data_IF_735896330668
#
_entry.id   IF_735896330668
#
_cell.length_a   1.000
_cell.length_b   1.000
_cell.length_c   1.000
_cell.angle_alpha   90.00
_cell.angle_beta   90.00
_cell.angle_gamma   90.00
#
_symmetry.space_group_name_H-M   'P 1'
#
loop_
_entity.id
_entity.type
_entity.pdbx_description
1 polymer ?
#
# COMPACT_ATOMS: atom_id res chain seq x y z
N UNK A 1 11.86 -13.38 0.72
CA UNK A 1 13.09 -12.49 -0.06
C UNK A 1 12.91 -11.27 0.28
N UNK A 2 11.96 -10.36 0.60
CA UNK A 2 12.04 -8.98 1.36
C UNK A 2 13.41 -8.89 2.21
N UNK A 3 13.10 -9.51 3.26
CA UNK A 3 14.12 -9.57 4.19
C UNK A 3 15.64 -9.74 3.89
N UNK A 4 15.85 -10.25 2.42
CA UNK A 4 17.31 -10.48 1.99
C UNK A 4 17.62 -9.14 1.72
N UNK A 5 16.54 -8.70 0.71
CA UNK A 5 16.65 -6.76 -0.26
C UNK A 5 16.87 -6.04 1.14
N UNK A 6 16.39 -5.98 1.98
CA UNK A 6 16.29 -5.02 3.63
C UNK A 6 17.83 -5.07 3.70
N UNK A 7 18.11 -6.16 4.02
CA UNK A 7 19.44 -6.35 4.65
C UNK A 7 20.54 -5.75 3.73
N UNK A 8 20.49 -6.03 2.56
CA UNK A 8 21.47 -5.25 1.56
C UNK A 8 21.20 -4.31 1.21
N UNK A 9 20.70 -3.18 0.96
CA UNK A 9 19.73 -2.26 1.40
C UNK A 9 20.81 -1.61 2.74
N UNK A 10 20.29 -2.01 3.94
CA UNK A 10 20.58 -1.49 5.28
C UNK A 10 22.48 -1.45 5.10
N UNK A 11 23.24 -2.25 4.37
CA UNK A 11 24.38 -2.45 4.22
C UNK A 11 25.24 -1.77 3.61
N UNK A 12 24.21 -1.09 2.22
CA UNK A 12 24.14 -0.21 1.49
C UNK A 12 23.79 1.14 1.85
N UNK A 13 23.74 1.40 3.05
CA UNK A 13 23.64 2.42 3.63
C UNK A 13 21.73 3.39 2.80
N UNK A 14 20.76 2.40 2.34
CA UNK A 14 19.72 3.05 1.73
C UNK A 14 19.06 3.64 2.45
N UNK A 15 18.76 3.40 4.01
CA UNK A 15 17.76 3.85 4.89
C UNK A 15 18.35 4.77 5.20
N UNK A 16 19.29 6.12 5.01
CA UNK A 16 20.00 7.23 6.00
C UNK A 16 20.27 8.03 4.64
N UNK A 17 19.78 9.16 5.08
CA UNK A 17 20.09 10.10 4.23
C UNK A 17 21.55 10.90 4.49
N UNK A 18 21.92 10.47 5.67
CA UNK A 18 23.49 10.78 6.08
C UNK A 18 24.74 9.80 5.40
N UNK A 19 24.53 8.89 5.24
CA UNK A 19 25.01 7.93 5.12
C UNK A 19 25.71 8.35 3.65
N UNK A 20 25.00 9.03 2.67
CA UNK A 20 25.51 9.36 1.39
C UNK A 20 25.94 10.09 1.36
N UNK A 21 26.76 11.47 1.70
CA UNK A 21 26.63 12.54 1.21
C UNK A 21 27.10 13.35 0.26
N UNK A 22 27.81 12.38 -0.63
CA UNK A 22 28.16 12.49 -1.66
C UNK A 22 27.38 12.35 -3.26
N UNK A 23 26.40 12.08 -2.62
CA UNK A 23 25.07 11.82 -3.47
C UNK A 23 24.54 12.71 -4.46
N UNK A 24 23.89 12.95 -6.07
CA UNK A 24 23.99 14.25 -6.63
C UNK A 24 22.35 14.15 -6.23
N UNK A 25 21.70 14.74 -6.18
CA UNK A 25 20.36 15.17 -6.23
C UNK A 25 19.57 13.67 -6.86
N UNK A 26 19.46 13.29 -7.88
CA UNK A 26 19.25 12.20 -8.62
C UNK A 26 19.32 11.10 -7.76
N UNK A 27 20.49 10.79 -7.38
CA UNK A 27 20.87 9.34 -6.82
C UNK A 27 19.95 9.76 -5.37
N UNK A 28 19.91 10.59 -4.79
CA UNK A 28 19.22 10.51 -3.74
C UNK A 28 17.44 10.29 -3.75
N UNK A 29 17.13 10.74 -4.72
CA UNK A 29 15.91 10.79 -5.04
C UNK A 29 15.93 8.82 -5.39
N UNK A 30 16.39 8.69 -6.24
CA UNK A 30 16.71 7.45 -6.47
C UNK A 30 16.85 6.37 -5.30
N UNK A 31 17.82 6.44 -4.70
CA UNK A 31 17.86 5.65 -3.29
C UNK A 31 16.61 5.84 -2.58
N UNK A 32 15.86 7.06 -1.99
CA UNK A 32 14.69 7.03 -1.26
C UNK A 32 13.77 6.73 -2.11
N UNK A 33 13.41 6.26 -2.97
CA UNK A 33 12.24 5.60 -3.73
C UNK A 33 12.93 4.55 -3.66
N UNK A 34 13.87 3.74 -3.90
CA UNK A 34 14.09 2.70 -3.91
C UNK A 34 13.69 1.92 -2.05
N UNK A 35 14.33 2.54 -0.91
CA UNK A 35 14.36 2.36 -0.09
C UNK A 35 12.77 2.36 0.48
N UNK A 36 12.03 3.58 0.15
CA UNK A 36 10.67 3.62 0.40
C UNK A 36 9.71 2.01 0.29
N UNK A 37 10.18 1.79 -1.36
CA UNK A 37 9.39 0.66 -2.27
C UNK A 37 10.00 -0.61 -0.89
N UNK A 38 10.99 -0.66 -0.65
CA UNK A 38 11.04 -2.36 0.27
C UNK A 38 9.98 -1.56 1.54
N UNK A 39 10.21 -0.63 2.18
CA UNK A 39 9.59 -0.54 3.33
C UNK A 39 7.87 -0.51 3.43
N UNK A 40 7.83 -0.36 1.82
CA UNK A 40 6.26 -0.26 1.17
C UNK A 40 5.74 -2.20 1.46
N UNK A 41 6.54 -2.75 0.48
CA UNK A 41 6.33 -4.24 0.29
C UNK A 41 6.75 -4.84 1.45
N UNK A 42 7.48 -4.61 2.63
CA UNK A 42 7.33 -5.32 4.39
C UNK A 42 6.67 -5.00 5.57
N UNK A 43 5.46 -3.64 4.95
CA UNK A 43 4.79 -3.34 5.88
C UNK A 43 3.64 -3.09 5.39
N UNK A 44 3.38 -3.42 4.64
CA UNK A 44 1.40 -3.60 3.47
C UNK A 44 1.01 -4.88 3.86
N UNK A 45 2.39 -5.85 3.42
CA UNK A 45 1.52 -7.25 3.34
C UNK A 45 1.25 -7.84 4.63
N UNK A 46 -0.01 -8.25 5.30
CA UNK A 46 -0.37 -8.69 6.38
C UNK A 46 0.38 -9.57 6.63
N UNK A 47 1.90 -9.71 7.31
CA UNK A 47 3.06 -10.97 7.50
C UNK A 47 2.10 -11.65 8.82
N UNK A 48 2.50 -12.75 8.75
CA UNK A 48 2.49 -13.76 9.99
C UNK A 48 3.78 -13.96 11.05
N UNK A 49 4.75 -13.04 10.40
CA UNK A 49 5.89 -12.06 11.39
C UNK A 49 5.42 -11.30 11.79
N UNK A 50 6.58 -10.89 12.69
CA UNK A 50 7.38 -9.05 12.59
C UNK A 50 7.79 -8.64 11.63
N UNK A 51 7.41 -7.56 10.94
CA UNK A 51 8.55 -7.00 10.38
C UNK A 51 10.00 -6.86 10.64
N UNK A 52 11.05 -7.36 9.75
CA UNK A 52 12.14 -6.92 9.93
C UNK A 52 12.89 -5.45 9.87
N UNK A 53 12.07 -4.12 9.68
CA UNK A 53 12.78 -2.91 9.27
C UNK A 53 11.58 -2.39 10.45
N UNK A 54 11.83 -1.80 10.93
CA UNK A 54 10.98 -0.92 12.01
C UNK A 54 11.48 0.83 11.73
N UNK A 55 10.45 1.59 12.13
CA UNK A 55 10.40 3.25 12.15
C UNK A 55 11.75 3.52 11.99
N UNK A 56 12.11 3.39 13.74
CA UNK A 56 13.06 4.34 13.90
C UNK A 56 14.55 3.61 13.72
N UNK A 57 14.69 2.31 12.62
CA UNK A 57 15.87 2.27 12.28
C UNK A 57 16.10 3.08 11.15
N UNK A 58 16.06 4.14 10.87
CA UNK A 58 16.03 4.19 9.38
C UNK A 58 15.98 5.66 9.32
N UNK A 59 16.73 6.73 8.37
CA UNK A 59 16.77 8.14 8.92
C UNK A 59 16.28 8.78 7.23
N UNK A 60 15.08 8.03 6.36
CA UNK A 60 15.19 8.07 5.11
C UNK A 60 14.20 9.39 4.44
N UNK A 61 13.94 10.54 4.22
CA UNK A 61 12.61 11.42 3.95
C UNK A 61 11.75 10.85 2.90
N UNK A 62 11.21 11.04 2.55
CA UNK A 62 10.11 10.98 1.64
C UNK A 62 10.54 11.25 0.44
N UNK A 63 10.33 10.87 -0.64
CA UNK A 63 11.22 11.13 -2.07
C UNK A 63 10.51 12.69 -2.50
N UNK A 64 11.17 13.38 -2.95
CA UNK A 64 10.56 14.54 -3.42
C UNK A 64 9.73 14.39 -4.92
N UNK A 65 9.03 15.52 -4.81
CA UNK A 65 7.55 15.57 -6.30
C UNK A 65 8.38 15.66 -7.32
N UNK A 66 9.53 15.09 -7.89
CA UNK A 66 10.32 15.69 -9.11
C UNK A 66 10.01 14.91 -10.31
N UNK A 67 9.81 14.81 -11.21
CA UNK A 67 9.84 14.22 -12.31
C UNK A 67 11.21 13.56 -13.10
N UNK A 68 10.98 12.74 -13.78
CA UNK A 68 12.50 12.19 -14.32
C UNK A 68 13.26 13.51 -15.39
N UNK A 69 12.54 14.10 -15.92
CA UNK A 69 12.98 15.50 -17.04
C UNK A 69 14.06 16.40 -15.46
N UNK A 70 12.94 16.57 -14.70
CA UNK A 70 13.62 17.86 -13.71
C UNK A 70 14.75 16.79 -12.71
N UNK A 71 14.86 15.74 -12.43
CA UNK A 71 16.03 14.84 -11.78
C UNK A 71 16.90 14.78 -13.36
N UNK A 72 16.97 14.61 -14.19
CA UNK A 72 18.27 15.05 -15.09
C UNK A 72 18.75 16.44 -15.04
N UNK A 73 17.37 17.44 -15.36
CA UNK A 73 17.90 19.14 -15.31
C UNK A 73 18.26 19.10 -13.68
N UNK A 74 18.40 19.12 -12.51
CA UNK A 74 18.85 19.71 -11.34
C UNK A 74 20.23 19.74 -11.26
N UNK A 75 20.62 20.03 -11.95
CA UNK A 75 22.43 20.84 -12.85
C UNK A 75 21.78 21.97 -13.50
N UNK A 76 21.14 22.81 -13.02
CA UNK A 76 20.17 23.84 -13.55
C UNK A 76 18.64 24.25 -13.27
N UNK A 77 19.14 24.61 -11.96
CA UNK A 77 17.92 25.77 -11.51
C UNK A 77 16.24 26.02 -11.66
N UNK A 78 15.55 24.74 -12.26
CA UNK A 78 14.17 25.35 -12.28
C UNK A 78 13.04 24.33 -11.55
N UNK A 79 12.77 23.98 -10.55
CA UNK A 79 11.82 23.67 -10.20
C UNK A 79 10.12 24.41 -10.74
N UNK A 80 10.03 23.40 -12.05
CA UNK A 80 8.99 23.90 -12.50
C UNK A 80 7.54 23.37 -12.04
N UNK A 81 7.06 24.06 -12.27
CA UNK A 81 5.44 24.30 -11.74
C UNK A 81 4.47 22.37 -11.18
N UNK A 82 4.06 22.97 -9.77
CA UNK A 82 3.30 22.00 -9.05
C UNK A 82 1.73 21.15 -9.47
N UNK A 83 1.77 21.99 -10.95
CA UNK A 83 0.58 21.47 -11.64
C UNK A 83 0.20 20.22 -12.36
N UNK A 84 1.20 19.82 -12.89
CA UNK A 84 1.59 18.36 -13.67
C UNK A 84 1.30 17.20 -13.25
N UNK A 85 0.46 15.86 -13.20
CA UNK A 85 0.46 15.12 -12.55
C UNK A 85 1.61 14.62 -12.46
N UNK A 86 2.29 13.60 -11.96
CA UNK A 86 3.25 13.24 -11.05
C UNK A 86 3.33 11.62 -10.69
N UNK A 87 3.99 10.38 -11.36
CA UNK A 87 3.97 9.25 -10.78
C UNK A 87 4.24 9.27 -9.63
N UNK A 88 5.55 9.60 -9.05
CA UNK A 88 6.11 9.86 -7.89
C UNK A 88 4.91 10.24 -5.83
N UNK A 89 3.54 10.80 -6.99
CA UNK A 89 2.62 11.17 -5.81
C UNK A 89 1.87 9.87 -5.45
N UNK A 90 1.86 8.82 -6.30
CA UNK A 90 1.22 7.43 -5.81
C UNK A 90 2.25 7.04 -4.74
N UNK A 91 3.57 6.56 -5.31
CA UNK A 91 4.71 6.27 -4.48
C UNK A 91 4.48 6.78 -3.10
N UNK A 92 4.35 7.80 -2.83
CA UNK A 92 4.52 8.82 -1.62
C UNK A 92 3.01 8.66 -0.63
N UNK A 93 1.60 8.13 -1.81
CA UNK A 93 1.13 8.37 -0.96
C UNK A 93 0.73 6.33 -0.28
N UNK A 94 1.58 5.82 -1.23
CA UNK A 94 1.36 4.16 -0.68
C UNK A 94 2.86 3.82 0.31
N UNK A 95 3.58 5.03 0.54
CA UNK A 95 4.29 5.17 1.26
C UNK A 95 4.12 5.50 2.95
N UNK A 96 3.09 6.63 2.84
CA UNK A 96 2.50 6.85 3.97
C UNK A 96 1.50 6.52 4.42
N UNK A 97 0.58 5.38 3.44
CA UNK A 97 -0.42 4.18 3.96
C UNK A 97 0.04 3.34 4.72
N UNK A 98 1.77 3.06 4.24
CA UNK A 98 2.16 2.06 4.99
C UNK A 98 2.85 2.47 6.37
N UNK A 99 3.26 3.75 6.29
CA UNK A 99 3.92 4.43 7.51
C UNK A 99 2.30 3.97 8.67
N UNK A 100 1.22 4.39 8.05
CA UNK A 100 -0.13 4.54 9.27
C UNK A 100 -0.66 2.89 9.87
N UNK A 101 -0.56 2.19 8.33
CA UNK A 101 -0.91 1.01 9.19
C UNK A 101 0.58 0.01 9.94
N UNK A 102 1.60 0.28 9.45
CA UNK A 102 2.91 -0.10 10.58
C UNK A 102 2.76 0.42 11.55
N UNK A 103 2.83 2.05 12.05
CA UNK A 103 2.74 2.48 13.26
C UNK A 103 1.62 1.73 14.06
N UNK A 104 0.12 1.37 13.42
CA UNK A 104 -0.90 1.05 14.41
C UNK A 104 -0.73 -0.41 14.68
N UNK A 105 -0.41 -1.12 13.94
CA UNK A 105 0.07 -2.73 14.49
C UNK A 105 1.43 -2.90 15.15
N UNK A 106 2.23 -1.94 15.19
CA UNK A 106 3.64 -2.26 15.95
C UNK A 106 2.74 -1.68 17.42
N UNK A 107 2.18 -1.21 17.87
CA UNK A 107 1.56 0.10 19.04
C UNK A 107 0.68 -1.46 19.56
N UNK A 108 -0.22 -1.76 18.56
CA UNK A 108 -0.96 -2.96 18.98
C UNK A 108 -0.24 -4.08 19.27
N UNK A 109 0.67 -4.15 19.13
CA UNK A 109 2.15 -5.91 19.25
C UNK A 109 2.74 -5.47 20.34
N UNK A 110 2.38 -4.13 20.91
CA UNK A 110 3.98 -3.77 22.05
C UNK A 110 3.24 -4.52 23.37
N UNK A 111 1.97 -4.56 23.60
CA UNK A 111 1.67 -4.80 24.85
C UNK A 111 -0.22 -5.28 24.90
N UNK A 112 -0.83 -5.83 25.58
CA UNK A 112 -2.46 -5.44 25.84
C UNK A 112 -2.28 -4.38 26.36
N UNK A 113 -3.40 -3.87 25.52
CA UNK A 113 -3.97 -2.57 25.75
C UNK A 113 -5.45 -2.70 26.27
N UNK A 114 -6.04 -1.30 27.13
CA UNK A 114 -7.03 -1.37 27.28
C UNK A 114 -7.93 -1.12 26.14
N UNK A 115 -9.18 -1.49 25.74
CA UNK A 115 -10.27 -1.56 24.56
C UNK A 115 -10.70 0.43 23.73
N UNK A 116 -10.07 1.31 25.17
CA UNK A 116 -10.34 2.87 24.91
C UNK A 116 -9.39 3.16 24.37
N UNK A 117 -7.65 2.75 24.46
CA UNK A 117 -6.44 2.59 24.10
C UNK A 117 -6.81 2.00 22.79
N UNK A 118 -6.67 1.11 22.51
CA UNK A 118 -7.46 0.28 21.02
C UNK A 118 -7.84 1.53 20.25
N UNK A 119 -9.14 1.82 20.58
CA UNK A 119 -9.98 2.76 20.08
C UNK A 119 -9.53 4.18 19.59
N UNK A 120 -9.07 4.23 20.45
CA UNK A 120 -7.85 5.90 20.33
C UNK A 120 -6.95 5.63 19.00
N UNK A 121 -6.15 4.63 19.02
CA UNK A 121 -5.03 4.50 18.18
C UNK A 121 -5.89 4.10 16.74
N UNK A 122 -7.07 3.18 16.51
CA UNK A 122 -7.80 3.12 15.48
C UNK A 122 -8.22 4.38 14.83
N UNK A 123 -8.75 5.01 15.92
CA UNK A 123 -9.53 6.45 15.54
C UNK A 123 -8.31 7.52 14.49
N UNK A 124 -7.39 7.16 15.57
CA UNK A 124 -5.96 8.45 15.15
C UNK A 124 -5.27 7.39 13.62
N UNK A 125 -5.33 6.47 12.98
CA UNK A 125 -4.78 5.76 12.11
C UNK A 125 -5.58 5.87 11.28
N UNK A 126 -7.31 5.95 11.54
CA UNK A 126 -8.26 5.85 10.23
C UNK A 126 -8.45 7.61 9.98
N UNK A 127 -8.17 8.64 10.76
CA UNK A 127 -8.04 10.18 10.49
C UNK A 127 -6.71 10.30 9.81
N UNK A 128 -5.66 10.04 10.13
CA UNK A 128 -4.06 10.16 9.32
C UNK A 128 -4.63 9.48 7.40
N UNK A 129 -5.42 8.32 7.77
CA UNK A 129 -6.13 8.17 6.52
C UNK A 129 -7.16 8.65 5.46
N UNK A 130 -7.55 9.52 6.52
CA UNK A 130 -8.45 10.68 6.45
C UNK A 130 -8.03 11.70 5.64
N UNK A 131 -7.15 12.03 6.37
CA UNK A 131 -6.13 13.61 6.11
C UNK A 131 -5.45 13.34 4.71
N UNK A 132 -4.83 12.15 4.35
CA UNK A 132 -4.00 11.28 3.51
C UNK A 132 -5.21 11.47 2.21
N UNK A 133 -6.47 10.97 2.29
CA UNK A 133 -7.40 10.93 1.13
C UNK A 133 -7.65 12.59 0.55
N UNK A 134 -8.02 13.45 1.59
CA UNK A 134 -8.56 14.93 1.55
C UNK A 134 -6.96 15.59 0.80
N UNK A 135 -5.50 14.90 1.27
CA UNK A 135 -4.63 15.65 0.66
C UNK A 135 -3.76 14.76 -0.96
N UNK A 136 -5.07 13.94 -1.30
CA UNK A 136 -4.44 13.68 -2.66
C UNK A 136 -4.66 14.90 -3.65
N UNK A 137 -3.78 14.51 -4.47
CA UNK A 137 -4.32 15.55 -5.83
C UNK A 137 -5.08 15.19 -6.84
N UNK A 138 -6.30 16.15 -7.30
CA UNK A 138 -6.98 15.21 -8.02
C UNK A 138 -7.48 14.39 -8.88
N UNK A 139 -5.96 14.11 -9.63
CA UNK A 139 -6.10 13.30 -10.57
C UNK A 139 -5.51 12.15 -10.10
N UNK A 140 -5.53 11.80 -8.69
CA UNK A 140 -5.41 10.46 -7.56
C UNK A 140 -6.49 10.51 -6.66
N UNK A 141 -7.52 11.64 -7.23
CA UNK A 141 -8.65 11.23 -6.24
C UNK A 141 -9.75 10.16 -6.60
N UNK A 142 -10.28 9.39 -6.11
CA UNK A 142 -11.36 8.19 -6.57
C UNK A 142 -12.29 8.76 -6.43
N UNK A 143 -12.96 9.81 -6.51
CA UNK A 143 -14.09 10.60 -6.77
C UNK A 143 -14.40 11.66 -7.69
N UNK A 144 -12.78 11.78 -7.95
CA UNK A 144 -13.12 13.22 -9.27
C UNK A 144 -13.75 12.68 -10.48
N UNK A 145 -14.69 13.90 -10.40
CA UNK A 145 -15.78 13.21 -12.09
C UNK A 145 -15.13 13.55 -13.21
N UNK A 146 -15.92 12.83 -14.08
CA UNK A 146 -15.33 12.58 -15.18
C UNK A 146 -15.46 13.69 -16.11
N UNK A 147 -14.42 14.52 -17.16
CA UNK A 147 -15.18 15.76 -17.53
C UNK A 147 -14.21 15.47 -18.80
N UNK A 148 -14.91 16.14 -19.52
CA UNK A 148 -13.78 15.85 -21.18
C UNK A 148 -12.19 16.20 -20.88
N UNK A 149 -11.92 17.15 -19.89
CA UNK A 149 -10.35 17.59 -19.09
C UNK A 149 -9.82 16.62 -18.69
N UNK A 150 -10.63 16.03 -17.58
CA UNK A 150 -9.91 15.27 -17.49
C UNK A 150 -9.16 13.43 -18.03
N UNK A 151 -10.53 13.68 -18.81
CA UNK A 151 -10.45 12.00 -20.31
C UNK A 151 -9.37 12.47 -21.11
N UNK A 152 -9.07 13.76 -21.25
CA UNK A 152 -8.19 14.31 -22.18
C UNK A 152 -6.75 14.08 -21.46
N UNK A 153 -6.20 14.70 -20.01
CA UNK A 153 -5.19 14.42 -19.17
C UNK A 153 -5.03 12.99 -19.17
N UNK A 154 -6.09 12.15 -18.16
CA UNK A 154 -5.66 10.66 -18.54
C UNK A 154 -5.22 10.20 -19.55
N UNK A 155 -6.09 10.56 -21.08
CA UNK A 155 -4.89 9.85 -22.23
C UNK A 155 -3.82 10.75 -22.11
N UNK A 156 -3.58 11.79 -21.39
CA UNK A 156 -2.03 12.56 -22.40
C UNK A 156 -1.24 11.98 -20.86
N UNK A 157 -1.45 11.35 -19.70
CA UNK A 157 -0.33 10.42 -19.03
C UNK A 157 -1.61 8.66 -18.19
N UNK A 158 -1.31 8.17 -18.95
CA UNK A 158 -1.80 6.59 -19.11
C UNK A 158 -1.64 5.86 -17.42
N UNK A 159 -0.63 6.44 -16.97
CA UNK A 159 -0.50 6.22 -15.48
C UNK A 159 -1.74 6.42 -14.35
N UNK A 160 -2.33 7.46 -14.87
CA UNK A 160 -3.02 8.00 -13.91
C UNK A 160 -4.22 7.02 -13.78
N UNK A 161 -4.92 6.59 -14.95
CA UNK A 161 -6.07 5.88 -14.20
C UNK A 161 -5.62 4.05 -13.33
N UNK A 162 -4.83 3.91 -13.80
CA UNK A 162 -4.02 2.71 -12.77
C UNK A 162 -3.99 3.19 -11.56
N UNK A 163 -2.77 4.20 -11.17
CA UNK A 163 -2.54 4.72 -10.19
C UNK A 163 -3.71 5.09 -9.45
N UNK A 164 -4.73 5.75 -10.32
CA UNK A 164 -5.90 6.57 -9.12
C UNK A 164 -6.69 5.01 -8.66
N UNK A 165 -7.03 4.13 -9.67
CA UNK A 165 -7.40 2.86 -9.25
C UNK A 165 -7.19 2.14 -7.59
N UNK A 166 -5.79 1.78 -8.28
CA UNK A 166 -4.63 0.76 -7.40
C UNK A 166 -4.97 1.69 -5.93
N UNK A 167 -4.44 2.71 -5.44
CA UNK A 167 -4.68 3.79 -4.63
C UNK A 167 -5.99 3.53 -4.03
N UNK A 168 -7.24 3.78 -4.71
CA UNK A 168 -8.32 3.89 -4.01
C UNK A 168 -8.64 2.44 -3.09
N UNK A 169 -8.33 1.28 -3.73
CA UNK A 169 -8.31 -0.35 -3.64
C UNK A 169 -7.78 -0.06 -1.90
N UNK A 170 -6.50 0.70 -2.09
CA UNK A 170 -5.41 -0.33 -1.10
C UNK A 170 -5.96 0.69 0.25
N UNK A 171 -6.67 2.41 -0.43
CA UNK A 171 -7.08 2.78 1.03
C UNK A 171 -8.07 2.41 1.38
N UNK A 172 -9.08 2.12 0.74
CA UNK A 172 -10.29 1.03 0.95
C UNK A 172 -10.20 -0.08 1.97
N UNK A 173 -8.87 -0.91 1.49
CA UNK A 173 -8.70 -2.21 2.14
C UNK A 173 -8.23 -1.87 3.61
N UNK A 174 -7.53 -0.73 3.65
CA UNK A 174 -6.37 -0.19 4.99
C UNK A 174 -7.87 0.33 5.63
N UNK A 175 -8.54 1.67 5.25
CA UNK A 175 -9.43 1.61 6.21
C UNK A 175 -10.35 0.58 6.72
N UNK A 176 -10.36 -0.45 6.14
CA UNK A 176 -11.48 -1.82 6.32
C UNK A 176 -10.66 -2.45 7.27
N UNK A 177 -9.07 -2.31 7.08
CA UNK A 177 -8.25 -3.76 8.41
C UNK A 177 -7.93 -2.90 9.31
N UNK A 178 -7.88 -1.00 9.69
CA UNK A 178 -8.08 -0.75 10.92
C UNK A 178 -9.26 -0.74 11.68
N UNK A 179 -10.61 -0.27 10.53
CA UNK A 179 -11.50 -0.54 11.43
C UNK A 179 -12.04 -1.70 12.31
N UNK A 180 -11.65 -2.71 11.48
CA UNK A 180 -12.20 -4.11 12.15
C UNK A 180 -11.07 -4.47 13.06
N UNK A 181 -10.32 -3.69 13.59
CA UNK A 181 -9.37 -4.36 15.24
C UNK A 181 -10.44 -3.86 16.42
N UNK A 182 -11.65 -2.94 16.05
CA UNK A 182 -12.40 -2.70 16.88
C UNK A 182 -13.77 -4.23 16.85
N UNK A 183 -13.59 -4.97 15.93
CA UNK A 183 -14.71 -6.04 15.37
C UNK A 183 -15.65 -6.64 16.48
N UNK A 184 -14.52 -6.77 17.95
CA UNK A 184 -15.60 -7.30 18.98
C UNK A 184 -16.42 -6.68 19.66
N UNK A 185 -16.24 -4.98 19.44
CA UNK A 185 -16.87 -3.65 19.80
C UNK A 185 -17.64 -3.78 19.27
N UNK A 186 -18.68 -4.03 18.01
CA UNK A 186 -19.06 -3.40 16.93
C UNK A 186 -20.80 -3.71 17.84
N UNK A 187 -20.94 -4.94 18.78
CA UNK A 187 -22.07 -5.28 18.88
C UNK A 187 -22.65 -4.47 20.39
N UNK A 188 -21.48 -3.67 20.99
CA UNK A 188 -21.57 -3.19 22.55
C UNK A 188 -22.21 -2.23 22.67
N UNK A 189 -22.73 -1.86 21.69
CA UNK A 189 -24.15 -0.23 21.60
C UNK A 189 -23.09 0.68 21.65
N UNK A 190 -22.07 0.87 21.69
CA UNK A 190 -21.08 2.40 22.22
C UNK A 190 -21.51 3.08 20.62
N UNK A 191 -21.08 3.88 20.74
CA UNK A 191 -21.21 4.97 19.30
C UNK A 191 -19.89 4.67 18.59
N UNK A 192 -18.68 4.69 19.28
CA UNK A 192 -17.29 3.60 18.86
C UNK A 192 -17.42 3.07 17.48
N UNK A 193 -18.25 1.46 18.58
CA UNK A 193 -18.49 0.44 17.55
C UNK A 193 -19.13 0.50 16.66
N UNK A 194 -20.42 1.76 16.76
CA UNK A 194 -21.09 1.93 15.48
C UNK A 194 -20.15 2.49 14.29
N UNK A 195 -19.52 3.41 14.87
CA UNK A 195 -18.38 4.48 13.73
C UNK A 195 -17.65 3.91 12.98
N UNK A 196 -16.92 2.51 13.81
CA UNK A 196 -16.10 1.43 12.87
C UNK A 196 -16.67 0.55 12.10
N UNK A 197 -17.94 0.26 12.37
CA UNK A 197 -18.68 -0.64 11.77
C UNK A 197 -18.96 -0.11 10.36
N UNK A 198 -20.05 0.90 10.35
CA UNK A 198 -20.14 1.99 9.43
C UNK A 198 -19.11 1.81 8.47
N UNK A 199 -17.74 2.73 9.14
CA UNK A 199 -16.37 2.94 8.03
C UNK A 199 -15.78 1.50 7.07
N UNK A 200 -15.78 0.15 8.10
CA UNK A 200 -15.34 -0.97 7.79
C UNK A 200 -16.28 -1.50 6.93
N UNK A 201 -17.72 -1.91 6.90
CA UNK A 201 -18.64 -1.80 5.79
C UNK A 201 -18.68 -0.86 4.80
N UNK A 202 -18.48 0.42 4.60
CA UNK A 202 -18.50 1.09 3.59
C UNK A 202 -17.35 1.18 2.76
N UNK A 203 -16.57 0.96 3.25
CA UNK A 203 -14.91 0.35 2.92
C UNK A 203 -15.28 -0.78 2.33
N UNK A 204 -15.43 -1.85 2.27
CA UNK A 204 -15.53 -2.85 2.09
C UNK A 204 -16.79 -3.19 0.91
N UNK A 205 -17.68 -2.39 0.80
CA UNK A 205 -18.79 -2.30 -0.23
C UNK A 205 -18.25 -1.47 -1.02
N UNK A 206 -17.46 -0.46 -1.26
CA UNK A 206 -16.71 0.10 -1.95
C UNK A 206 -15.23 -0.11 -2.61
N UNK A 207 -14.54 -1.48 -2.06
CA UNK A 207 -13.65 -2.03 -2.49
C UNK A 207 -14.43 -3.47 -3.96
N UNK A 208 -15.74 -3.96 -2.83
CA UNK A 208 -16.33 -5.25 -3.94
C UNK A 208 -16.87 -4.14 -4.83
N UNK A 209 -17.71 -3.26 -5.03
CA UNK A 209 -17.64 -2.01 -6.09
C UNK A 209 -17.21 -2.16 -7.07
N UNK A 210 -15.70 -1.80 -6.45
CA UNK A 210 -14.35 -0.67 -7.50
C UNK A 210 -14.32 -2.39 -8.38
N UNK A 211 -13.66 -3.73 -7.47
CA UNK A 211 -13.29 -4.48 -8.13
C UNK A 211 -14.51 -5.13 -9.25
N UNK A 212 -15.59 -5.25 -8.91
CA UNK A 212 -16.94 -5.81 -9.52
C UNK A 212 -17.03 -5.15 -11.00
N UNK A 213 -16.65 -4.04 -11.08
CA UNK A 213 -16.79 -2.82 -11.96
C UNK A 213 -15.63 -2.84 -13.02
N UNK A 214 -14.26 -3.86 -12.85
CA UNK A 214 -13.17 -3.64 -13.91
C UNK A 214 -13.66 -4.75 -14.19
N UNK A 215 -13.54 -5.01 -15.80
CA UNK A 215 -12.88 -5.59 -16.65
C UNK A 215 -11.31 -6.16 -16.68
N UNK A 216 -11.32 -7.56 -15.83
CA UNK A 216 -9.78 -7.69 -16.28
C UNK A 216 -8.95 -7.81 -17.35
N UNK A 217 -8.11 -6.99 -17.62
CA UNK A 217 -7.26 -6.90 -18.72
C UNK A 217 -5.62 -7.26 -17.90
N UNK A 218 -5.88 -8.84 -17.95
CA UNK A 218 -4.46 -9.12 -17.00
C UNK A 218 -3.21 -8.71 -17.88
N UNK A 219 -2.98 -8.07 -18.74
CA UNK A 219 -1.76 -7.18 -19.10
C UNK A 219 -1.51 -6.26 -18.29
N UNK A 220 -2.70 -5.42 -17.66
CA UNK A 220 -2.39 -4.42 -16.59
C UNK A 220 -2.20 -4.44 -15.03
N UNK A 221 -1.82 -5.73 -14.87
CA UNK A 221 -1.40 -6.89 -13.06
C UNK A 221 -0.12 -6.93 -13.60
N UNK A 222 0.56 -6.85 -14.60
CA UNK A 222 1.68 -6.53 -14.67
C UNK A 222 2.51 -4.91 -14.11
N UNK A 223 2.75 -4.23 -13.58
CA UNK A 223 3.59 -3.11 -13.34
C UNK A 223 4.87 -2.48 -14.08
N UNK A 224 5.53 -3.76 -14.61
CA UNK A 224 6.75 -4.08 -14.73
C UNK A 224 6.54 -4.11 -16.51
N UNK A 225 5.37 -4.25 -17.02
CA UNK A 225 5.70 -4.52 -18.41
C UNK A 225 4.67 -2.84 -19.53
N UNK A 226 4.80 -2.04 -18.34
CA UNK A 226 4.62 -0.31 -18.83
C UNK A 226 6.20 0.41 -18.78
N UNK A 227 7.14 -0.31 -18.39
CA UNK A 227 8.52 0.05 -18.48
C UNK A 227 8.63 -0.19 -20.13
N UNK A 228 8.59 0.82 -20.77
CA UNK A 228 8.55 0.58 -22.20
C UNK A 228 9.46 -0.60 -23.29
N UNK A 229 9.19 -1.13 -24.09
CA UNK A 229 9.10 -2.15 -24.38
C UNK A 229 10.87 -1.45 -25.01
N UNK A 230 12.51 -2.08 -24.39
CA UNK A 230 13.30 -1.85 -25.28
C UNK A 230 13.63 -3.08 -25.86
N UNK A 231 14.17 -3.32 -27.19
CA UNK A 231 14.73 -4.35 -27.60
C UNK A 231 15.39 -4.98 -27.04
N UNK A 232 14.94 -6.17 -26.17
CA UNK A 232 15.75 -7.52 -26.34
C UNK A 232 15.02 -8.34 -27.09
N UNK A 233 15.09 -8.83 -27.87
CA UNK A 233 15.71 -10.01 -28.71
C UNK A 233 16.77 -10.10 -28.29
N UNK A 234 16.61 -11.58 -28.09
CA UNK A 234 17.95 -12.36 -27.58
C UNK A 234 18.45 -12.41 -25.88
N UNK A 235 17.50 -12.69 -25.06
CA UNK A 235 17.86 -13.34 -24.05
C UNK A 235 17.40 -14.11 -23.46
N UNK A 236 16.36 -15.18 -23.92
CA UNK A 236 15.22 -16.18 -23.59
C UNK A 236 15.81 -17.27 -23.60
N UNK A 237 16.66 -17.72 -23.40
CA UNK A 237 17.19 -19.40 -23.19
C UNK A 237 17.79 -20.13 -21.71
N UNK A 238 17.39 -19.44 -20.70
CA UNK A 238 18.02 -20.08 -19.39
C UNK A 238 16.79 -20.20 -18.68
N UNK A 239 15.64 -20.58 -18.73
CA UNK A 239 14.94 -20.64 -17.59
C UNK A 239 13.47 -21.11 -18.38
N UNK A 240 13.73 -21.91 -18.84
CA UNK A 240 13.03 -23.37 -19.07
C UNK A 240 13.34 -24.31 -18.31
N UNK A 241 12.44 -24.74 -17.38
CA UNK A 241 12.40 -25.97 -16.30
C UNK A 241 11.44 -25.36 -15.17
N UNK A 242 10.45 -26.56 -15.30
CA UNK A 242 9.60 -27.07 -14.13
C UNK A 242 8.41 -26.54 -13.88
N UNK A 243 7.72 -25.97 -14.90
CA UNK A 243 5.97 -25.94 -14.45
C UNK A 243 5.18 -26.95 -14.51
N UNK A 244 5.05 -27.71 -12.80
CA UNK A 244 4.43 -29.08 -12.57
C UNK A 244 4.89 -29.35 -11.11
N UNK A 245 4.41 -28.68 -10.32
CA UNK A 245 3.76 -28.94 -9.25
C UNK A 245 3.00 -28.09 -7.90
N UNK A 246 2.03 -27.32 -8.15
CA UNK A 246 1.31 -26.37 -7.05
C UNK A 246 -0.02 -26.04 -7.15
N UNK A 247 -0.61 -27.16 -7.94
CA UNK A 247 -2.15 -26.98 -8.40
C UNK A 247 -2.36 -28.23 -7.74
N UNK A 248 -2.44 -28.72 -6.59
CA UNK A 248 -3.77 -29.55 -5.32
C UNK A 248 -3.72 -29.17 -3.91
N UNK A 249 -4.75 -28.09 -3.53
CA UNK A 249 -5.06 -27.47 -2.23
C UNK A 249 -5.88 -27.05 -2.12
N UNK A 250 -6.89 -26.88 -2.93
CA UNK A 250 -8.28 -26.23 -2.85
C UNK A 250 -9.25 -27.05 -3.75
N UNK A 251 -9.99 -27.80 -3.29
CA UNK A 251 -11.35 -28.59 -3.55
C UNK A 251 -11.73 -28.93 -2.16
N UNK A 252 -13.17 -28.35 -1.45
CA UNK A 252 -14.01 -28.39 -0.60
C UNK A 252 -14.44 -29.63 -0.69
N UNK A 253 -15.61 -30.02 0.46
CA UNK A 253 -16.27 -29.12 1.50
C UNK A 253 -16.85 -29.74 3.20
N UNK A 254 -17.09 -28.76 3.96
CA UNK A 254 -18.34 -29.37 4.58
C UNK A 254 -18.33 -30.37 5.18
N UNK A 255 -18.33 -30.25 6.81
CA UNK A 255 -19.51 -31.03 7.67
C UNK A 255 -19.58 -30.00 8.91
N UNK A 256 -20.96 -29.70 9.25
CA UNK A 256 -21.82 -29.58 10.33
C UNK A 256 -22.08 -31.04 10.79
N UNK A 257 -22.25 -31.05 12.10
CA UNK A 257 -22.89 -31.68 12.83
C UNK A 257 -22.99 -31.25 14.69
N UNK A 258 -24.48 -31.09 15.06
CA UNK A 258 -24.92 -30.83 16.66
C UNK A 258 -24.45 -32.31 17.42
N UNK A 259 -24.00 -32.10 18.51
CA UNK A 259 -24.99 -32.89 19.63
C UNK A 259 -25.19 -32.18 21.20
N UNK A 260 -26.21 -32.11 21.40
CA UNK A 260 -26.39 -31.82 23.10
C UNK A 260 -26.48 -32.89 23.94
N UNK A 261 -25.99 -32.65 25.18
CA UNK A 261 -26.72 -33.07 26.14
C UNK A 261 -26.78 -34.88 26.46
N UNK A 262 -25.95 -35.05 28.13
CA UNK A 262 -26.40 -36.19 28.80
C UNK A 262 -25.61 -36.56 29.67
N UNK A 263 -25.21 -36.29 30.62
CA UNK A 263 -25.68 -37.33 32.02
C UNK A 263 -25.00 -38.43 32.50
N UNK A 264 -24.27 -38.59 33.70
CA UNK A 264 -24.13 -38.84 34.80
C UNK A 264 -22.88 -40.08 35.14
N UNK A 265 -22.56 -40.07 36.09
CA UNK A 265 -22.09 -41.28 37.21
C UNK A 265 -21.25 -42.17 36.62
N UNK A 266 -19.46 -41.63 37.44
CA UNK A 266 -19.76 -42.76 38.67
C UNK A 266 -18.07 -42.24 39.62
#
# INVERSE_FOLDING_TARGET
>A
MWAVAIRQAQQLGLGSDESNPDESFCEQQIRRRLWWTLAICEWLPVPHRVPCLHEMDFLCKLPDEVDDEELEAASGGSRLSKSKPRPVRYHIAMAQVSKVYYQLRYMLRLREWETEDVARFVFDADEQLANLITDLPSYLQFDENSTPATEARDSQYPFIPWQKKSLAKVLLYYRMAISSQLQEHWLDGSTDGARTRAICMSSARGLIHSTLTETVDASKLRPWSVLGKPNFEKSTDIFKGNHHEYLRCFSSPSTRISAYGGGLLH
#
